data_IF_898061937460
#
_entry.id   IF_898061937460
#
_cell.length_a   1.000
_cell.length_b   1.000
_cell.length_c   1.000
_cell.angle_alpha   90.00
_cell.angle_beta   90.00
_cell.angle_gamma   90.00
#
_symmetry.space_group_name_H-M   'P 1'
#
loop_
_entity.id
_entity.type
_entity.pdbx_description
1 polymer ?
#
# COMPACT_ATOMS: atom_id res chain seq x y z
N UNK A 1 3.20 -13.86 13.32
CA UNK A 1 3.44 -12.79 13.82
C UNK A 1 2.45 -11.85 12.99
N UNK A 2 1.75 -10.91 13.88
CA UNK A 2 0.46 -10.55 13.37
C UNK A 2 0.74 -8.76 12.82
N UNK A 3 -0.12 -8.41 11.63
CA UNK A 3 0.34 -7.45 10.66
C UNK A 3 -0.04 -6.37 11.47
N UNK A 4 -0.83 -6.22 12.78
CA UNK A 4 -0.58 -5.02 13.94
C UNK A 4 0.78 -4.87 14.82
N UNK A 5 1.22 -5.80 14.64
CA UNK A 5 2.85 -6.23 15.84
C UNK A 5 3.72 -5.62 14.58
N UNK A 6 3.56 -6.08 12.97
CA UNK A 6 4.83 -5.41 12.13
C UNK A 6 4.49 -3.88 12.00
N UNK A 7 3.34 -3.45 12.19
CA UNK A 7 2.68 -2.35 11.86
C UNK A 7 3.28 -1.41 13.02
N UNK A 8 3.30 -1.47 13.90
CA UNK A 8 3.60 -1.21 15.52
C UNK A 8 4.86 -1.08 15.43
N UNK A 9 5.76 -1.99 15.02
CA UNK A 9 7.13 -1.44 14.70
C UNK A 9 7.32 -0.33 14.09
N UNK A 10 6.85 -0.40 12.78
CA UNK A 10 7.00 0.61 11.72
C UNK A 10 6.52 1.93 12.20
N UNK A 11 5.68 2.33 12.84
CA UNK A 11 5.11 3.32 13.36
C UNK A 11 6.01 3.72 14.60
N UNK A 12 6.73 2.61 15.47
CA UNK A 12 7.40 3.08 16.02
C UNK A 12 9.06 3.62 15.85
N UNK A 13 9.34 3.26 14.71
CA UNK A 13 10.54 3.69 14.09
C UNK A 13 10.01 5.42 13.51
N UNK A 14 9.30 5.39 12.65
CA UNK A 14 8.36 6.93 12.19
C UNK A 14 8.72 7.69 13.92
N UNK A 15 8.27 7.51 14.68
CA UNK A 15 7.70 8.20 15.99
C UNK A 15 9.27 8.60 16.47
N UNK A 16 10.34 7.43 16.59
CA UNK A 16 11.32 8.12 17.04
C UNK A 16 12.42 8.77 15.72
N UNK A 17 12.36 8.48 14.77
CA UNK A 17 13.12 9.22 13.84
C UNK A 17 12.71 9.99 12.67
N UNK A 18 11.41 10.01 12.15
CA UNK A 18 10.52 10.86 11.78
C UNK A 18 9.06 11.04 12.16
N UNK A 19 9.24 12.08 13.02
CA UNK A 19 7.88 12.41 13.90
C UNK A 19 7.12 13.56 13.41
N UNK A 20 7.45 14.07 12.12
CA UNK A 20 6.53 14.92 11.38
C UNK A 20 5.71 13.47 10.43
N UNK A 21 6.69 12.79 9.54
CA UNK A 21 6.08 11.40 8.60
C UNK A 21 4.97 10.85 9.49
N UNK A 22 5.61 10.84 10.87
CA UNK A 22 4.48 9.94 11.65
C UNK A 22 2.75 10.67 12.09
N UNK A 23 3.25 11.95 12.07
CA UNK A 23 2.16 13.02 12.55
C UNK A 23 1.35 13.40 10.87
N UNK A 24 1.19 13.47 10.10
CA UNK A 24 0.92 13.54 8.58
C UNK A 24 -0.07 11.75 8.46
N UNK A 25 0.52 10.96 9.18
CA UNK A 25 -0.52 9.45 8.72
C UNK A 25 -1.78 9.79 9.51
N UNK A 26 -2.98 9.63 7.95
CA UNK A 26 -4.09 9.71 8.72
C UNK A 26 -4.52 8.53 9.73
N UNK A 27 -5.94 9.01 10.28
CA UNK A 27 -6.35 8.14 11.53
C UNK A 27 -7.08 7.11 10.72
N UNK A 28 -7.74 6.43 11.78
CA UNK A 28 -8.11 4.95 11.58
C UNK A 28 -8.93 5.01 10.56
N UNK A 29 -9.50 4.23 9.66
CA UNK A 29 -10.72 3.75 8.80
C UNK A 29 -11.65 3.01 9.88
N UNK A 30 -12.53 3.33 9.02
CA UNK A 30 -13.99 2.85 10.42
C UNK A 30 -14.69 1.39 9.26
N UNK A 31 -15.10 0.74 10.13
CA UNK A 31 -15.73 -0.97 9.55
C UNK A 31 -16.57 -0.49 8.81
N UNK A 32 -17.68 0.74 8.80
CA UNK A 32 -18.85 1.16 7.77
C UNK A 32 -17.77 1.62 6.62
N UNK A 33 -16.92 2.10 6.82
CA UNK A 33 -16.18 3.01 5.44
C UNK A 33 -15.26 1.30 4.50
N UNK A 34 -14.80 0.03 5.20
CA UNK A 34 -14.71 -0.96 4.55
C UNK A 34 -15.53 -1.54 4.06
N UNK A 35 -16.78 -1.54 5.10
CA UNK A 35 -18.21 -3.09 4.38
C UNK A 35 -18.48 -1.72 2.68
N UNK A 36 -18.46 -0.53 3.07
CA UNK A 36 -19.05 0.37 1.70
C UNK A 36 -17.96 -0.01 0.51
N UNK A 37 -17.06 -0.15 0.98
CA UNK A 37 -15.84 -0.49 -0.52
C UNK A 37 -15.52 -1.74 -0.62
N UNK A 38 -15.90 -2.58 0.34
CA UNK A 38 -16.51 -3.75 -0.17
C UNK A 38 -17.48 -3.92 -0.85
N UNK A 39 -18.01 -3.48 -0.75
CA UNK A 39 -19.52 -3.49 -1.83
C UNK A 39 -19.57 -2.83 -3.14
N UNK A 40 -18.05 -2.24 -3.05
CA UNK A 40 -18.55 -1.22 -4.20
C UNK A 40 -17.00 -2.23 -5.24
N UNK A 41 -16.55 -3.00 -4.53
CA UNK A 41 -15.41 -3.37 -5.34
C UNK A 41 -16.21 -5.42 -5.64
N UNK A 42 -17.18 -5.25 -5.02
CA UNK A 42 -18.03 -6.55 -5.34
C UNK A 42 -16.35 -7.53 -4.70
N UNK A 43 -15.82 -7.86 -3.52
CA UNK A 43 -15.06 -9.03 -2.69
C UNK A 43 -14.86 -8.33 -1.63
N UNK A 44 -14.38 -9.40 -0.59
CA UNK A 44 -14.32 -9.21 0.77
C UNK A 44 -12.83 -8.97 0.96
N UNK A 45 -12.07 -7.97 1.55
CA UNK A 45 -11.14 -7.71 1.77
C UNK A 45 -10.35 -8.48 2.13
N UNK A 46 -8.91 -9.23 2.50
CA UNK A 46 -8.44 -10.09 3.39
C UNK A 46 -8.31 -9.20 4.58
N UNK A 47 -8.44 -10.28 5.89
CA UNK A 47 -8.53 -9.94 7.01
C UNK A 47 -7.25 -9.12 7.40
N UNK A 48 -5.95 -9.32 7.01
CA UNK A 48 -5.13 -8.54 7.59
C UNK A 48 -5.02 -7.32 6.82
N UNK A 49 -5.32 -6.56 5.67
CA UNK A 49 -6.05 -5.84 4.91
C UNK A 49 -6.56 -4.57 6.10
N UNK A 50 -8.02 -5.65 6.21
CA UNK A 50 -8.62 -4.51 7.31
C UNK A 50 -8.02 -4.62 8.67
N UNK A 51 -7.77 -4.80 8.75
CA UNK A 51 -6.89 -4.89 10.17
C UNK A 51 -5.69 -4.04 10.18
N UNK A 52 -5.12 -4.00 9.17
CA UNK A 52 -4.39 -2.80 9.19
C UNK A 52 -5.27 -0.64 8.43
N UNK A 53 -5.99 -1.20 7.73
CA UNK A 53 -6.90 -0.15 7.44
C UNK A 53 -7.47 0.58 8.58
N UNK A 54 -8.26 -0.37 9.61
CA UNK A 54 -8.42 -0.14 10.58
C UNK A 54 -7.70 0.58 11.71
N UNK A 55 -6.49 0.35 11.69
CA UNK A 55 -6.06 1.53 11.95
C UNK A 55 -5.04 2.53 11.28
N UNK A 56 -5.19 2.47 10.13
CA UNK A 56 -4.78 3.92 9.53
C UNK A 56 -5.42 3.84 8.18
N UNK A 57 -6.66 4.47 7.87
CA UNK A 57 -7.38 5.02 7.00
C UNK A 57 -6.86 5.28 5.55
N UNK A 58 -5.82 5.94 5.30
CA UNK A 58 -4.21 6.66 4.63
C UNK A 58 -5.14 7.44 3.41
N UNK A 59 -6.50 7.55 3.76
CA UNK A 59 -7.36 8.61 2.48
C UNK A 59 -6.67 9.95 3.28
N UNK A 60 -6.67 10.59 1.71
CA UNK A 60 -6.11 11.88 2.20
C UNK A 60 -7.23 12.83 2.57
N UNK A 61 -7.14 14.00 2.70
CA UNK A 61 -8.46 15.31 3.07
C UNK A 61 -9.12 15.21 1.33
N UNK A 62 -10.62 15.57 1.44
CA UNK A 62 -11.25 15.80 -0.07
C UNK A 62 -10.48 16.51 -0.65
N UNK A 63 -9.76 17.91 -0.07
CA UNK A 63 -8.97 18.78 -1.37
C UNK A 63 -7.76 18.59 -1.52
N UNK A 64 -7.49 17.82 -0.55
CA UNK A 64 -5.60 16.95 -1.23
C UNK A 64 -5.69 15.64 -2.37
N UNK A 65 -7.31 15.64 -2.19
CA UNK A 65 -7.28 14.10 -3.52
C UNK A 65 -7.49 14.73 -4.36
N UNK A 66 -6.36 14.54 -5.68
CA UNK A 66 -6.38 15.03 -6.89
C UNK A 66 -6.56 13.98 -7.41
N UNK A 67 -7.61 14.51 -8.53
CA UNK A 67 -9.21 13.27 -9.69
C UNK A 67 -7.88 13.58 -11.01
N UNK A 68 -6.82 14.27 -11.18
CA UNK A 68 -6.01 13.95 -12.19
C UNK A 68 -4.90 13.04 -11.87
N UNK A 69 -4.76 12.25 -11.02
CA UNK A 69 -3.71 11.52 -10.66
C UNK A 69 -4.40 10.22 -10.52
N UNK A 70 -3.97 9.25 -11.02
CA UNK A 70 -4.34 7.46 -10.66
C UNK A 70 -4.26 7.09 -9.26
N UNK A 71 -3.23 7.39 -8.58
CA UNK A 71 -2.78 7.28 -7.22
C UNK A 71 -2.72 8.22 -6.48
N UNK A 72 -3.06 8.50 -5.66
CA UNK A 72 -2.44 9.27 -4.36
C UNK A 72 -2.83 8.40 -3.12
N UNK A 73 -1.86 8.50 -1.63
CA UNK A 73 -1.76 8.09 -0.45
C UNK A 73 -0.92 9.25 0.17
N UNK A 74 -0.37 7.97 1.19
CA UNK A 74 0.51 8.73 2.33
C UNK A 74 2.08 8.71 1.53
N UNK A 75 2.63 9.20 1.22
CA UNK A 75 3.78 9.86 0.68
C UNK A 75 4.97 9.64 1.48
N UNK A 76 6.17 9.53 1.27
CA UNK A 76 7.19 9.28 1.45
C UNK A 76 8.47 8.11 2.16
N UNK A 77 7.48 6.49 2.43
CA UNK A 77 7.74 5.76 2.96
C UNK A 77 6.75 4.53 2.11
N UNK A 78 7.48 3.34 1.54
CA UNK A 78 8.50 2.54 2.04
C UNK A 78 9.64 3.05 0.77
N UNK A 79 9.33 3.71 0.19
CA UNK A 79 10.10 3.89 -1.05
C UNK A 79 10.33 5.01 -1.86
N UNK A 80 11.29 5.98 -2.10
CA UNK A 80 11.01 7.06 -3.15
C UNK A 80 9.33 6.85 -4.54
N UNK A 81 8.66 7.58 -4.09
CA UNK A 81 7.57 7.72 -5.33
C UNK A 81 6.52 6.51 -5.16
N UNK A 82 6.76 6.17 -4.37
CA UNK A 82 5.27 5.00 -3.65
C UNK A 82 4.55 5.69 -2.20
N UNK A 83 3.06 5.26 -2.52
CA UNK A 83 2.03 5.64 -1.72
C UNK A 83 1.75 4.70 -1.09
N UNK A 84 1.64 4.53 0.56
CA UNK A 84 0.25 3.88 0.66
C UNK A 84 -0.83 4.49 0.48
N UNK A 85 -1.69 3.72 -0.74
CA UNK A 85 -3.10 3.92 -0.79
C UNK A 85 -4.10 4.05 0.21
N UNK A 86 -4.97 4.97 0.26
CA UNK A 86 -6.36 5.11 0.98
C UNK A 86 -7.27 4.69 0.40
N UNK A 87 -8.06 3.96 1.02
CA UNK A 87 -9.04 3.29 0.39
C UNK A 87 -10.08 3.70 -0.24
N UNK A 88 -9.97 5.17 -0.65
CA UNK A 88 -10.53 5.43 -2.10
C UNK A 88 -9.67 5.63 -3.18
N UNK A 89 -8.62 5.75 -3.29
CA UNK A 89 -6.93 5.27 -4.04
C UNK A 89 -7.19 3.68 -4.62
N UNK A 90 -7.26 2.61 -3.35
CA UNK A 90 -7.47 1.27 -3.98
C UNK A 90 -8.72 1.23 -4.56
N UNK A 91 -9.66 1.29 -4.13
CA UNK A 91 -10.82 1.49 -4.70
C UNK A 91 -10.89 1.64 -6.23
N UNK A 92 -10.32 2.71 -6.90
CA UNK A 92 -10.29 3.74 -8.25
C UNK A 92 -9.04 2.76 -9.05
N UNK A 93 -7.83 2.27 -8.44
CA UNK A 93 -6.97 1.65 -8.71
C UNK A 93 -7.76 0.43 -9.09
N UNK A 94 -8.10 -0.39 -8.14
CA UNK A 94 -8.88 -1.87 -8.11
C UNK A 94 -9.60 -1.93 -9.61
N UNK A 95 -10.83 -0.61 -9.47
CA UNK A 95 -11.59 -0.52 -10.70
C UNK A 95 -11.08 -0.32 -12.31
N UNK A 96 -10.09 0.62 -11.78
CA UNK A 96 -9.54 0.44 -13.49
C UNK A 96 -8.63 -0.70 -14.10
N UNK A 97 -8.10 -1.70 -13.18
CA UNK A 97 -7.31 -2.63 -13.32
C UNK A 97 -8.36 -3.77 -13.47
N UNK A 98 -9.60 -3.41 -13.35
CA UNK A 98 -10.69 -4.80 -13.60
C UNK A 98 -11.44 -4.43 -14.62
N UNK A 99 -11.31 -3.59 -15.61
CA UNK A 99 -12.17 -3.21 -16.58
C UNK A 99 -11.31 -3.62 -18.02
N UNK A 100 -12.01 -4.17 -19.00
CA UNK A 100 -11.51 -4.68 -20.14
C UNK A 100 -10.74 -3.24 -21.15
N UNK A 101 -10.95 -2.46 -20.58
CA UNK A 101 -10.37 -1.05 -21.45
C UNK A 101 -9.06 -0.11 -19.71
N UNK A 102 -9.19 -0.66 -18.82
CA UNK A 102 -8.14 -1.12 -18.25
C UNK A 102 -6.82 -0.83 -18.51
N UNK A 103 -5.87 -0.61 -17.26
CA UNK A 103 -4.58 -0.73 -17.71
C UNK A 103 -3.98 -2.28 -18.19
N UNK A 104 -4.78 -3.06 -17.84
CA UNK A 104 -4.32 -4.70 -17.50
C UNK A 104 -5.11 -5.20 -18.59
N UNK A 105 -4.60 -6.16 -19.74
CA UNK A 105 -5.59 -7.08 -20.57
C UNK A 105 -6.56 -7.88 -19.30
N UNK A 106 -7.50 -8.13 -19.91
CA UNK A 106 -8.63 -8.98 -19.27
C UNK A 106 -8.27 -10.35 -18.71
N UNK A 107 -8.52 -10.73 -17.13
CA UNK A 107 -8.27 -11.87 -16.73
C UNK A 107 -7.68 -13.24 -17.47
N UNK A 108 -6.78 -13.95 -17.90
CA UNK A 108 -6.49 -14.86 -18.08
C UNK A 108 -6.59 -16.17 -17.17
N UNK A 109 -6.64 -17.17 -17.73
CA UNK A 109 -7.03 -18.09 -16.35
C UNK A 109 -5.56 -18.88 -15.98
N UNK A 110 -5.08 -18.94 -17.07
CA UNK A 110 -3.43 -19.92 -17.09
C UNK A 110 -2.31 -19.12 -16.80
N UNK A 111 -2.40 -17.58 -16.94
CA UNK A 111 -1.58 -16.41 -17.01
C UNK A 111 -2.27 -15.20 -17.21
N UNK A 112 -2.56 -14.93 -15.42
CA UNK A 112 -3.54 -13.53 -15.29
C UNK A 112 -2.22 -12.40 -15.28
N UNK A 113 -2.64 -11.45 -16.31
CA UNK A 113 -1.92 -10.11 -15.94
C UNK A 113 -2.32 -9.25 -14.62
N UNK A 114 -3.59 -9.41 -14.31
CA UNK A 114 -4.31 -8.99 -13.40
C UNK A 114 -5.47 -10.21 -12.78
N UNK A 115 -5.64 -10.49 -11.80
CA UNK A 115 -6.58 -10.93 -11.36
C UNK A 115 -7.77 -10.17 -10.35
N UNK A 116 -8.86 -10.24 -10.32
CA UNK A 116 -9.84 -9.64 -9.64
C UNK A 116 -9.90 -10.20 -7.85
N UNK A 117 -9.17 -11.11 -7.91
CA UNK A 117 -8.72 -11.22 -6.15
C UNK A 117 -7.16 -10.61 -5.70
N UNK A 118 -6.69 -9.68 -6.55
CA UNK A 118 -5.22 -9.05 -5.79
C UNK A 118 -5.65 -7.03 -5.97
N UNK A 119 -5.73 -6.56 -4.88
CA UNK A 119 -6.34 -5.61 -4.06
C UNK A 119 -4.74 -4.87 -3.74
N UNK A 120 -5.07 -4.25 -4.65
CA UNK A 120 -3.48 -2.58 -4.51
C UNK A 120 -3.58 -2.37 -3.63
N UNK A 121 -2.76 -2.01 -2.54
CA UNK A 121 -2.17 -1.05 -1.32
C UNK A 121 -1.43 -0.19 -0.87
N UNK A 122 -0.46 -0.65 -2.29
CA UNK A 122 0.80 0.63 -2.73
C UNK A 122 0.83 0.75 -4.18
N UNK A 123 0.89 1.85 -4.57
CA UNK A 123 1.45 2.00 -5.96
C UNK A 123 1.94 3.73 -5.97
N UNK A 124 3.16 3.61 -7.06
CA UNK A 124 3.21 5.30 -7.67
C UNK A 124 2.23 5.78 -7.77
N UNK A 125 2.56 7.53 -8.20
CA UNK A 125 1.24 8.25 -8.83
C UNK A 125 0.65 8.16 -10.05
N UNK A 126 0.89 7.18 -10.92
CA UNK A 126 0.58 7.13 -12.09
C UNK A 126 -0.23 5.49 -12.07
N UNK A 127 0.09 4.24 -10.88
CA UNK A 127 -0.32 2.99 -10.98
C UNK A 127 0.52 2.08 -11.87
N UNK A 128 1.57 2.54 -12.36
CA UNK A 128 2.55 1.62 -13.48
C UNK A 128 3.17 0.54 -12.60
N UNK A 129 3.40 0.61 -11.06
CA UNK A 129 4.15 -0.16 -10.52
C UNK A 129 3.69 -0.23 -8.66
N UNK A 130 3.39 -1.10 -8.50
CA UNK A 130 3.05 -1.23 -6.89
C UNK A 130 3.16 -2.93 -6.12
N UNK A 131 2.52 -3.08 -5.35
CA UNK A 131 1.77 -3.99 -4.38
C UNK A 131 0.56 -4.28 -4.15
N UNK A 132 0.24 -5.23 -4.08
CA UNK A 132 -0.56 -5.72 -3.86
C UNK A 132 -1.38 -7.17 -2.97
N UNK A 133 -2.41 -7.11 -1.97
CA UNK A 133 -2.72 -8.74 -1.45
C UNK A 133 -3.56 -9.14 -2.19
N UNK A 134 -3.33 -10.60 -2.20
CA UNK A 134 -4.28 -11.90 -3.21
C UNK A 134 -4.90 -12.40 -1.47
N UNK A 135 -6.53 -12.06 -1.64
CA UNK A 135 -7.51 -11.89 -1.00
C UNK A 135 -7.35 -13.57 -0.47
N UNK A 136 -7.13 -14.39 -1.32
CA UNK A 136 -7.59 -15.78 -1.41
C UNK A 136 -6.42 -16.42 -0.17
N UNK A 137 -5.08 -15.85 0.13
CA UNK A 137 -4.23 -16.55 0.89
C UNK A 137 -3.50 -15.20 2.00
N UNK A 138 -3.60 -14.32 1.55
CA UNK A 138 -2.89 -12.69 2.18
C UNK A 138 -1.78 -12.91 1.89
N UNK A 139 -1.01 -13.57 1.22
CA UNK A 139 0.38 -13.22 -0.10
C UNK A 139 0.35 -11.65 -0.90
N UNK A 140 1.60 -11.20 -0.40
CA UNK A 140 1.83 -10.02 -1.15
C UNK A 140 2.28 -10.11 -2.18
N UNK A 141 2.45 -9.55 -3.45
CA UNK A 141 2.72 -9.95 -4.99
C UNK A 141 3.07 -7.99 -5.36
N UNK A 142 3.65 -8.06 -6.55
CA UNK A 142 3.72 -6.92 -7.27
C UNK A 142 3.78 -6.97 -8.76
N UNK A 143 3.53 -5.73 -8.72
CA UNK A 143 2.95 -5.63 -10.53
C UNK A 143 4.00 -4.35 -10.63
N UNK A 144 4.32 -4.26 -12.32
CA UNK A 144 4.89 -3.53 -12.95
C UNK A 144 4.46 -3.23 -14.31
N UNK A 145 4.24 -2.01 -14.93
CA UNK A 145 3.63 -2.33 -16.63
C UNK A 145 4.34 -2.80 -17.31
N UNK A 146 3.98 -3.68 -17.80
CA UNK A 146 5.20 -4.07 -19.09
C UNK A 146 5.92 -4.80 -18.23
N UNK A 147 5.48 -5.39 -17.23
CA UNK A 147 6.42 -6.43 -16.72
C UNK A 147 5.74 -7.73 -16.50
N UNK A 148 6.50 -8.97 -15.65
CA UNK A 148 5.41 -9.75 -15.46
C UNK A 148 5.11 -9.58 -13.99
N UNK A 149 3.76 -10.04 -13.51
CA UNK A 149 3.42 -10.00 -12.45
C UNK A 149 4.22 -10.91 -11.13
N UNK A 150 4.53 -9.98 -10.14
CA UNK A 150 5.14 -11.87 -9.49
C UNK A 150 4.39 -11.62 -8.06
N UNK A 151 3.81 -13.29 -7.81
CA UNK A 151 2.46 -13.58 -6.64
C UNK A 151 3.75 -14.28 -5.59
N UNK A 152 3.20 -14.09 -4.96
CA UNK A 152 4.07 -14.09 -3.43
C UNK A 152 5.23 -13.67 -2.89
N UNK A 153 5.72 -12.04 -3.09
CA UNK A 153 6.59 -12.01 -3.08
C UNK A 153 6.93 -12.06 -1.41
N UNK A 154 6.10 -11.84 -0.73
CA UNK A 154 5.56 -11.78 0.79
C UNK A 154 4.75 -13.30 1.04
N UNK A 155 5.19 -13.43 2.20
CA UNK A 155 3.83 -14.61 2.48
C UNK A 155 2.98 -14.42 2.92
N UNK A 156 2.65 -13.08 3.68
CA UNK A 156 1.96 -12.13 4.07
C UNK A 156 2.31 -10.38 4.28
N UNK A 157 1.30 -10.06 4.68
CA UNK A 157 1.03 -8.60 5.19
C UNK A 157 1.88 -7.96 5.79
N UNK A 158 2.18 -8.97 7.28
CA UNK A 158 2.78 -8.87 8.40
C UNK A 158 4.61 -8.96 8.10
N UNK A 159 5.03 -9.84 7.08
CA UNK A 159 5.87 -10.05 6.61
C UNK A 159 6.61 -8.92 5.97
N UNK A 160 5.66 -8.39 4.98
CA UNK A 160 6.17 -7.46 3.99
C UNK A 160 5.72 -6.07 5.46
N UNK A 161 5.51 -5.48 5.91
CA UNK A 161 5.94 -4.63 6.95
C UNK A 161 6.74 -4.84 7.90
N UNK A 162 7.32 -6.28 8.26
CA UNK A 162 8.17 -6.60 8.61
C UNK A 162 9.45 -5.75 7.91
N UNK A 163 9.90 -5.71 6.36
CA UNK A 163 10.58 -5.63 5.92
C UNK A 163 10.80 -4.15 5.38
N UNK A 164 9.69 -4.06 5.68
CA UNK A 164 9.53 -2.24 5.33
C UNK A 164 10.23 -1.39 7.09
N UNK A 165 9.76 -2.43 8.32
CA UNK A 165 10.38 -1.99 9.78
C UNK A 165 12.35 -2.16 9.35
N UNK A 166 12.64 -3.01 9.32
CA UNK A 166 13.63 -3.49 8.38
C UNK A 166 14.79 -2.31 7.43
N UNK A 167 14.30 -1.99 6.84
CA UNK A 167 14.25 -0.82 5.91
C UNK A 167 14.74 0.63 6.66
N UNK A 168 13.56 0.65 7.49
CA UNK A 168 13.48 2.26 8.11
C UNK A 168 14.79 2.36 9.18
N UNK A 169 14.79 0.56 10.16
CA UNK A 169 16.17 0.71 11.15
C UNK A 169 17.33 0.70 10.39
N UNK A 170 17.74 0.42 9.18
CA UNK A 170 19.07 0.52 8.34
C UNK A 170 18.73 2.25 7.52
N UNK A 171 18.27 2.87 7.83
CA UNK A 171 17.97 4.28 7.66
C UNK A 171 18.45 4.84 8.49
N UNK A 172 17.83 4.75 10.23
CA UNK A 172 18.12 5.22 11.13
C UNK A 172 19.63 4.71 11.49
N UNK A 173 20.68 3.80 11.00
CA UNK A 173 21.73 2.87 11.17
C UNK A 173 22.60 3.99 10.21
N UNK A 174 21.92 4.51 8.93
CA UNK A 174 23.03 5.27 8.13
C UNK A 174 23.54 4.17 7.30
N UNK A 175 22.57 2.54 7.19
CA UNK A 175 23.26 1.87 6.01
C UNK A 175 22.46 1.37 4.74
N UNK A 176 21.96 2.82 4.71
CA UNK A 176 20.81 2.31 3.67
C UNK A 176 21.04 4.07 2.31
N UNK A 177 21.53 3.61 1.90
CA UNK A 177 22.38 4.78 0.56
C UNK A 177 21.92 5.70 0.13
N UNK A 178 20.10 5.56 -0.10
CA UNK A 178 19.21 6.48 -0.92
C UNK A 178 17.90 7.35 -0.05
N UNK A 179 18.25 7.25 1.46
CA UNK A 179 17.43 7.42 1.71
C UNK A 179 17.85 7.68 3.54
N UNK A 180 17.70 8.69 3.93
CA UNK A 180 17.89 9.44 5.69
C UNK A 180 16.82 10.06 6.04
N UNK A 181 16.92 9.85 7.56
CA UNK A 181 16.01 10.86 8.30
C UNK A 181 16.96 12.41 8.58
N UNK A 182 16.04 12.93 8.05
CA UNK A 182 16.70 14.89 7.84
C UNK A 182 15.50 15.29 8.67
N UNK A 183 15.30 16.46 9.71
CA UNK A 183 14.72 17.11 10.38
C UNK A 183 13.17 16.77 10.78
N UNK A 184 13.64 14.81 11.39
CA UNK A 184 11.79 14.73 11.80
C UNK A 184 11.39 14.09 10.17
N UNK A 185 11.80 13.90 9.24
CA UNK A 185 11.34 13.09 7.98
C UNK A 185 12.27 12.66 7.22
N UNK A 186 11.62 11.39 6.46
CA UNK A 186 12.65 11.02 5.37
C UNK A 186 12.98 11.43 4.13
N UNK A 187 13.74 11.56 3.86
CA UNK A 187 14.35 12.53 2.12
C UNK A 187 15.05 11.11 1.65
N UNK A 188 14.71 11.19 0.56
CA UNK A 188 14.69 10.00 -0.39
C UNK A 188 16.15 10.98 -1.24
N UNK A 189 17.19 10.04 -1.89
CA UNK A 189 18.12 10.99 -2.57
C UNK A 189 18.44 10.64 -4.05
#
# INVERSE_FOLDING_TARGET
>A
MRVTESWSRVMGLLREHAPADHADLPGPATEQMLAAAEERMGISLHGDLRTWLLQNNLDLPEEDFDDDVMCCGFDGFPDEGSFFLGLRAMERLYANRSTSCGFDPPDQPDHPFWRNEWIPFLSDQDGWTGKFIDVRDGRVGRWFVGGPTVTGEYESMARYFDSVAETLARIAEGSFPVCRFTEGRLVWS
#
